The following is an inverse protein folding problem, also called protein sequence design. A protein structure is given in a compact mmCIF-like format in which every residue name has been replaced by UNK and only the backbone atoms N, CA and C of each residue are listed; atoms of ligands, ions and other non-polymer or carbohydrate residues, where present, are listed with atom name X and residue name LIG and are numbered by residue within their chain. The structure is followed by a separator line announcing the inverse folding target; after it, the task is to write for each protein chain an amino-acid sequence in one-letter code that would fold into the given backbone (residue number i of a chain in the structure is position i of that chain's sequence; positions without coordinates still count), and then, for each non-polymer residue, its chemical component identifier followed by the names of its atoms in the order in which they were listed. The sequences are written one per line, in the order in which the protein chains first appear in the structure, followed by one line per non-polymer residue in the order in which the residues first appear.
data_IF_011547224084
#
_entry.id   IF_011547224084
#
_cell.length_a   1.000
_cell.length_b   1.000
_cell.length_c   1.000
_cell.angle_alpha   90.00
_cell.angle_beta   90.00
_cell.angle_gamma   90.00
#
_symmetry.space_group_name_H-M   'P 1'
#
loop_
_entity.id
_entity.type
_entity.pdbx_description
1 polymer ?
#
# COMPACT_ATOMS: atom_id res chain seq x y z
N UNK A 1 -14.75 11.39 -30.35
CA UNK A 1 -14.23 10.45 -31.11
C UNK A 1 -14.62 9.11 -30.65
N UNK A 2 -14.99 8.35 -30.88
CA UNK A 2 -15.67 7.16 -30.45
C UNK A 2 -14.17 5.88 -30.43
N UNK A 3 -13.11 5.83 -29.10
CA UNK A 3 -12.98 4.96 -28.80
C UNK A 3 -12.70 3.51 -29.07
N UNK A 4 -12.78 2.96 -30.59
CA UNK A 4 -12.88 1.51 -30.96
C UNK A 4 -11.55 0.69 -29.86
N UNK A 5 -12.11 0.15 -28.93
CA UNK A 5 -11.52 -0.88 -28.39
C UNK A 5 -10.67 -1.85 -29.29
N UNK A 6 -9.48 -1.20 -29.71
CA UNK A 6 -8.33 -2.31 -30.25
C UNK A 6 -8.41 -4.01 -29.39
N UNK A 7 -9.30 -4.81 -30.12
CA UNK A 7 -8.65 -6.05 -28.97
C UNK A 7 -7.38 -6.22 -29.50
N UNK A 8 -6.21 -6.10 -28.48
CA UNK A 8 -5.16 -6.78 -28.25
C UNK A 8 -5.00 -7.73 -29.29
N UNK A 9 -4.51 -8.12 -30.63
CA UNK A 9 -3.54 -8.42 -31.05
C UNK A 9 -2.97 -9.63 -30.63
N UNK A 10 -3.29 -10.98 -30.39
CA UNK A 10 -3.11 -11.78 -29.64
C UNK A 10 -1.73 -12.69 -30.20
N UNK A 11 -0.65 -12.70 -30.08
CA UNK A 11 0.62 -12.89 -30.68
C UNK A 11 0.33 -14.77 -30.70
N UNK A 12 -0.24 -15.64 -31.48
CA UNK A 12 0.32 -16.95 -31.26
C UNK A 12 1.55 -17.66 -31.96
N UNK A 13 2.52 -18.28 -30.34
CA UNK A 13 3.39 -18.89 -30.34
C UNK A 13 3.82 -19.67 -31.16
N UNK A 14 2.77 -20.37 -31.56
CA UNK A 14 2.74 -22.17 -32.43
C UNK A 14 3.21 -22.78 -31.46
N UNK A 15 4.45 -23.66 -31.51
CA UNK A 15 5.45 -24.69 -31.31
C UNK A 15 6.30 -24.15 -29.65
N UNK A 16 6.39 -22.64 -29.61
CA UNK A 16 7.36 -21.74 -28.86
C UNK A 16 5.97 -21.66 -27.39
N UNK A 17 4.90 -22.30 -27.83
CA UNK A 17 4.05 -21.74 -26.52
C UNK A 17 4.34 -22.16 -25.41
N UNK A 18 4.72 -23.84 -25.52
CA UNK A 18 5.11 -24.83 -24.51
C UNK A 18 5.84 -24.58 -23.78
N UNK A 19 7.55 -24.73 -24.39
CA UNK A 19 8.78 -23.97 -23.83
C UNK A 19 8.42 -22.50 -23.04
N UNK A 20 8.06 -21.08 -23.56
CA UNK A 20 7.66 -20.00 -23.04
C UNK A 20 6.63 -19.87 -21.87
N UNK A 21 6.02 -20.89 -21.63
CA UNK A 21 4.97 -21.33 -20.90
C UNK A 21 5.91 -21.83 -19.25
N UNK A 22 6.47 -23.62 -19.69
CA UNK A 22 7.08 -24.05 -18.74
C UNK A 22 8.47 -23.12 -18.62
N UNK A 23 9.13 -21.86 -19.34
CA UNK A 23 9.74 -20.97 -18.61
C UNK A 23 9.15 -20.21 -17.38
N UNK A 24 8.47 -19.36 -18.23
CA UNK A 24 7.32 -18.30 -17.29
C UNK A 24 6.95 -19.51 -16.25
N UNK A 25 6.48 -20.50 -16.31
CA UNK A 25 5.95 -20.97 -14.73
C UNK A 25 7.18 -21.53 -14.24
N UNK A 26 8.71 -21.93 -14.58
CA UNK A 26 9.70 -22.11 -13.68
C UNK A 26 10.20 -20.78 -12.77
N UNK A 27 10.20 -19.59 -13.48
CA UNK A 27 10.59 -18.38 -13.21
C UNK A 27 9.20 -17.95 -11.79
N UNK A 28 8.20 -18.19 -12.54
CA UNK A 28 7.39 -17.73 -11.18
C UNK A 28 6.77 -18.93 -10.15
N UNK A 29 7.77 -19.84 -10.21
CA UNK A 29 7.57 -20.94 -8.97
C UNK A 29 8.75 -20.47 -8.41
N UNK A 30 9.86 -19.95 -8.59
CA UNK A 30 11.26 -19.75 -8.10
C UNK A 30 10.88 -18.90 -7.25
N UNK A 31 10.34 -17.81 -8.02
CA UNK A 31 10.57 -15.87 -7.34
C UNK A 31 9.33 -15.83 -6.55
N UNK A 32 8.53 -16.44 -6.41
CA UNK A 32 7.12 -16.29 -6.01
C UNK A 32 6.96 -17.42 -4.95
N UNK A 33 6.60 -18.99 -5.99
CA UNK A 33 5.85 -19.70 -4.77
C UNK A 33 7.08 -20.19 -3.82
N UNK A 34 7.95 -20.46 -3.94
CA UNK A 34 9.19 -21.11 -3.82
C UNK A 34 9.77 -20.33 -2.18
N UNK A 35 10.04 -18.91 -2.22
CA UNK A 35 10.27 -18.65 -1.15
C UNK A 35 8.73 -18.17 -0.02
N UNK A 36 7.88 -17.77 -0.54
CA UNK A 36 6.32 -17.75 0.10
C UNK A 36 6.12 -19.11 0.86
N UNK A 37 6.34 -20.34 0.40
CA UNK A 37 6.20 -21.44 0.58
C UNK A 37 6.92 -21.90 1.90
N UNK A 38 8.39 -21.85 1.67
CA UNK A 38 9.71 -21.67 2.84
C UNK A 38 9.13 -20.51 3.92
N UNK A 39 8.10 -20.04 4.16
CA UNK A 39 7.94 -18.76 4.86
C UNK A 39 6.82 -19.58 6.00
N UNK A 40 6.01 -20.20 4.57
CA UNK A 40 4.84 -20.78 5.86
C UNK A 40 5.47 -22.19 6.00
N UNK A 41 6.03 -22.86 5.88
CA UNK A 41 6.84 -24.10 6.53
C UNK A 41 7.70 -23.93 7.50
N UNK A 42 8.09 -23.14 7.40
CA UNK A 42 9.25 -22.49 8.32
C UNK A 42 8.26 -21.79 10.17
N UNK A 43 7.22 -21.53 9.25
CA UNK A 43 6.14 -21.32 10.55
C UNK A 43 5.44 -22.30 11.19
N UNK A 44 5.57 -23.39 11.06
CA UNK A 44 5.06 -24.93 11.70
C UNK A 44 6.37 -25.66 12.08
N UNK A 45 7.54 -25.11 11.86
CA UNK A 45 8.92 -26.06 11.70
C UNK A 45 9.15 -25.66 13.38
N UNK A 46 9.92 -26.64 14.17
CA UNK A 46 10.29 -26.78 15.48
C UNK A 46 11.83 -26.46 15.35
N UNK A 47 12.57 -27.35 14.26
CA UNK A 47 14.01 -27.24 14.41
C UNK A 47 14.54 -27.20 13.14
N UNK A 48 14.58 -25.54 12.00
CA UNK A 48 15.06 -25.42 10.93
C UNK A 48 16.23 -26.81 10.31
N UNK A 49 16.88 -27.17 11.07
CA UNK A 49 18.25 -28.32 11.03
C UNK A 49 17.76 -29.95 10.33
N UNK A 50 16.48 -29.72 10.70
CA UNK A 50 15.86 -31.18 10.12
C UNK A 50 14.69 -30.92 9.25
N UNK A 51 14.41 -32.19 8.78
CA UNK A 51 13.05 -32.05 7.38
C UNK A 51 12.05 -31.85 8.02
N UNK A 52 11.15 -31.10 7.54
CA UNK A 52 10.19 -30.53 8.07
C UNK A 52 8.99 -31.66 8.54
N UNK A 53 9.14 -33.12 7.99
CA UNK A 53 8.53 -34.15 8.08
C UNK A 53 8.91 -35.49 8.84
N UNK A 54 9.98 -34.41 9.86
CA UNK A 54 10.68 -35.37 11.00
C UNK A 54 9.46 -35.71 12.19
N UNK A 55 9.59 -36.79 12.82
CA UNK A 55 8.90 -36.91 13.73
C UNK A 55 8.35 -35.92 14.84
N UNK A 56 8.10 -35.05 15.09
CA UNK A 56 8.06 -34.14 15.83
C UNK A 56 8.42 -33.24 16.00
N UNK A 57 8.78 -32.57 14.74
CA UNK A 57 9.16 -31.31 13.80
C UNK A 57 8.49 -30.36 13.52
N UNK A 58 6.66 -30.83 13.59
CA UNK A 58 5.61 -30.16 13.22
C UNK A 58 4.93 -29.32 14.61
N UNK A 59 4.86 -27.90 14.27
CA UNK A 59 4.04 -27.64 15.78
C UNK A 59 3.08 -26.52 14.83
N UNK A 60 1.98 -26.03 15.86
CA UNK A 60 1.44 -24.65 15.38
C UNK A 60 1.67 -23.84 16.58
N UNK A 61 2.60 -23.86 17.72
CA UNK A 61 3.14 -23.28 18.57
C UNK A 61 3.16 -21.78 18.50
N UNK A 62 4.03 -21.33 17.10
CA UNK A 62 4.50 -19.96 16.58
C UNK A 62 3.01 -19.25 16.69
N UNK A 63 2.37 -20.28 15.56
CA UNK A 63 0.47 -18.92 15.38
C UNK A 63 -0.15 -18.89 16.48
N UNK A 64 0.01 -19.76 17.60
CA UNK A 64 -0.75 -19.43 19.08
C UNK A 64 0.25 -18.14 19.49
N UNK A 65 1.42 -17.82 19.64
CA UNK A 65 2.04 -16.96 20.13
C UNK A 65 1.51 -15.48 19.53
N UNK A 66 1.83 -15.69 17.95
CA UNK A 66 1.19 -14.25 17.30
C UNK A 66 -0.44 -13.63 17.74
N UNK A 67 -0.68 -14.50 17.74
CA UNK A 67 -2.22 -14.60 18.35
C UNK A 67 -2.35 -13.74 20.06
N UNK A 68 -1.54 -14.66 20.86
CA UNK A 68 -1.54 -13.97 22.04
C UNK A 68 -0.73 -12.93 22.77
N UNK A 69 0.42 -12.97 22.11
CA UNK A 69 1.56 -11.60 22.25
C UNK A 69 0.97 -10.13 22.41
N UNK A 70 0.96 -9.72 23.74
CA UNK A 70 0.15 -8.28 23.90
C UNK A 70 1.15 -7.20 22.73
N UNK A 71 2.81 -7.53 22.91
CA UNK A 71 2.95 -6.47 21.62
C UNK A 71 2.52 -6.71 20.30
N UNK A 72 2.72 -7.92 19.76
CA UNK A 72 2.13 -8.12 18.36
C UNK A 72 1.10 -7.68 17.86
N UNK A 73 0.07 -7.77 19.19
CA UNK A 73 -1.47 -7.19 19.15
C UNK A 73 -1.29 -5.72 19.04
N UNK A 74 -1.03 -5.09 19.72
CA UNK A 74 -0.27 -3.70 19.80
C UNK A 74 0.05 -3.42 18.63
N UNK A 75 1.14 -3.99 17.87
CA UNK A 75 2.36 -3.75 16.90
C UNK A 75 0.83 -4.16 15.45
N UNK A 76 -0.23 -4.64 15.62
CA UNK A 76 -0.93 -4.73 14.46
C UNK A 76 -2.16 -3.36 14.87
N UNK A 77 -1.90 -2.90 15.72
CA UNK A 77 -3.17 -1.91 16.03
C UNK A 77 -2.47 -1.08 15.67
N UNK A 78 -0.86 -0.41 15.63
CA UNK A 78 -0.58 0.27 15.37
C UNK A 78 -0.20 0.40 13.97
N UNK A 79 -0.13 -0.75 13.15
CA UNK A 79 -0.10 -0.25 11.69
C UNK A 79 -1.40 -0.29 10.98
N UNK A 80 -2.24 -0.87 11.74
CA UNK A 80 -3.99 -0.54 10.73
C UNK A 80 -3.83 1.17 11.19
N UNK A 81 -3.71 1.24 12.53
CA UNK A 81 -4.05 3.15 12.52
C UNK A 81 -3.28 4.12 11.52
N UNK A 82 -1.42 3.60 11.45
CA UNK A 82 -1.15 4.35 10.96
C UNK A 82 -1.50 4.52 9.58
N UNK A 83 -1.23 3.27 8.88
CA UNK A 83 -1.98 3.30 7.27
C UNK A 83 -3.53 4.09 7.21
N UNK A 84 -4.39 3.67 8.06
CA UNK A 84 -5.56 3.88 7.87
C UNK A 84 -5.63 5.79 7.76
N UNK A 85 -5.01 5.87 8.66
CA UNK A 85 -5.15 7.54 8.07
C UNK A 85 -3.89 7.88 7.68
N UNK A 86 -3.13 7.30 7.14
CA UNK A 86 -2.24 8.06 5.79
C UNK A 86 -2.55 7.86 4.88
N UNK A 87 -3.71 6.84 4.44
CA UNK A 87 -4.19 6.37 3.22
C UNK A 87 -5.71 7.79 3.07
N UNK A 88 -6.38 7.65 4.42
CA UNK A 88 -7.42 8.61 4.52
C UNK A 88 -7.02 10.02 3.88
N UNK A 89 -5.79 10.29 4.80
CA UNK A 89 -5.58 12.17 4.72
C UNK A 89 -5.08 11.88 3.36
N UNK A 90 -3.83 11.31 3.23
CA UNK A 90 -3.09 11.78 1.79
C UNK A 90 -4.31 10.97 0.23
N UNK A 91 -5.07 10.36 0.59
CA UNK A 91 -6.29 10.41 -0.06
C UNK A 91 -7.42 11.55 -0.72
N UNK A 92 -7.36 12.17 0.44
CA UNK A 92 -8.29 13.65 0.18
C UNK A 92 -7.45 14.69 -0.02
N UNK A 93 -5.83 14.77 0.34
CA UNK A 93 -4.72 15.47 -1.07
C UNK A 93 -4.92 15.18 -2.37
N UNK A 94 -4.88 13.80 -2.32
CA UNK A 94 -4.53 13.27 -3.89
C UNK A 94 -6.17 13.77 -4.46
N UNK A 95 -7.57 13.65 -4.10
CA UNK A 95 -8.73 14.23 -4.95
C UNK A 95 -8.51 15.70 -4.99
N UNK A 96 -7.91 16.20 -3.95
CA UNK A 96 -7.76 17.64 -4.03
C UNK A 96 -6.70 18.29 -4.96
N UNK A 97 -5.41 17.81 -5.14
CA UNK A 97 -4.80 18.10 -5.74
C UNK A 97 -4.75 17.21 -7.06
N UNK A 98 -5.71 16.04 -7.80
CA UNK A 98 -5.96 15.97 -8.98
C UNK A 98 -7.07 16.34 -9.41
N UNK A 99 -7.88 17.24 -8.73
CA UNK A 99 -9.13 18.07 -9.57
C UNK A 99 -8.02 19.81 -9.76
N UNK A 100 -7.34 19.95 -9.07
CA UNK A 100 -6.99 21.40 -9.03
C UNK A 100 -6.08 21.12 -10.12
N UNK A 101 -5.48 20.20 -10.39
CA UNK A 101 -4.40 19.94 -11.86
C UNK A 101 -5.54 19.94 -13.20
N UNK A 102 -6.05 19.09 -13.03
CA UNK A 102 -7.44 18.63 -14.37
C UNK A 102 -8.45 19.43 -14.73
N UNK A 103 -8.72 20.62 -13.59
CA UNK A 103 -10.13 21.27 -13.92
C UNK A 103 -9.81 22.62 -13.42
N UNK A 104 -8.62 23.00 -12.93
CA UNK A 104 -8.28 24.47 -12.87
C UNK A 104 -7.12 25.32 -13.78
N UNK A 105 -6.94 26.57 -13.57
CA UNK A 105 -5.79 27.04 -14.43
C UNK A 105 -5.06 27.77 -13.31
N UNK A 106 -5.41 27.37 -12.08
CA UNK A 106 -4.60 27.83 -11.37
C UNK A 106 -2.68 28.22 -11.01
N UNK A 107 -2.37 29.09 -11.04
CA UNK A 107 -0.95 29.43 -11.48
C UNK A 107 0.35 28.53 -10.14
N UNK A 108 1.03 27.92 -10.53
CA UNK A 108 1.98 26.96 -9.42
C UNK A 108 0.93 25.55 -9.20
N UNK A 109 -0.01 24.93 -10.09
CA UNK A 109 -0.65 23.65 -9.51
C UNK A 109 0.47 22.70 -9.49
N UNK A 110 1.00 22.96 -10.81
CA UNK A 110 2.48 21.84 -10.61
C UNK A 110 2.89 21.67 -9.39
N UNK A 111 3.55 22.33 -8.74
CA UNK A 111 4.56 22.47 -7.67
C UNK A 111 4.07 21.29 -6.68
N UNK A 112 3.15 21.27 -6.19
CA UNK A 112 2.71 20.24 -5.65
C UNK A 112 2.34 18.53 -6.22
N UNK A 113 2.11 18.41 -7.32
CA UNK A 113 2.59 17.71 -8.09
C UNK A 113 4.06 16.72 -8.30
N UNK A 114 4.78 17.82 -8.28
CA UNK A 114 6.35 17.15 -8.53
C UNK A 114 7.07 17.63 -6.78
N UNK A 115 6.26 18.18 -6.23
CA UNK A 115 6.53 17.78 -4.72
C UNK A 115 6.47 16.36 -4.35
N UNK A 116 4.76 15.73 -4.51
CA UNK A 116 4.64 14.59 -4.37
C UNK A 116 5.64 13.49 -5.18
N UNK A 117 6.01 13.31 -6.21
CA UNK A 117 6.67 13.20 -7.13
C UNK A 117 8.23 12.82 -6.36
N UNK A 118 9.04 13.67 -6.48
CA UNK A 118 10.00 13.47 -5.42
C UNK A 118 9.90 12.76 -4.17
N UNK A 119 8.89 13.01 -3.14
CA UNK A 119 8.94 12.18 -2.23
C UNK A 119 8.66 11.31 -2.09
N UNK A 120 7.99 10.29 -3.44
CA UNK A 120 7.54 9.13 -3.64
C UNK A 120 9.06 8.69 -4.10
N UNK A 121 10.28 8.87 -5.10
CA UNK A 121 10.95 8.37 -5.69
C UNK A 121 12.11 8.44 -4.31
N UNK A 122 11.98 9.45 -3.22
CA UNK A 122 12.90 9.67 -2.34
C UNK A 122 13.62 8.50 -1.32
N UNK A 123 14.50 7.52 -1.05
CA UNK A 123 14.37 6.08 -0.39
C UNK A 123 14.01 6.66 0.99
N UNK A 124 13.30 5.65 1.05
CA UNK A 124 12.89 5.63 2.54
C UNK A 124 13.12 5.96 4.40
N UNK A 125 14.62 5.99 3.86
CA UNK A 125 16.05 6.09 5.04
C UNK A 125 15.94 7.45 4.97
N UNK A 126 16.07 8.23 3.92
CA UNK A 126 15.77 9.35 3.52
C UNK A 126 14.74 10.04 4.27
N UNK A 127 14.58 10.14 3.97
CA UNK A 127 12.84 10.69 4.29
C UNK A 127 12.51 10.46 5.83
N UNK A 128 12.64 9.43 6.44
CA UNK A 128 12.87 9.37 8.07
C UNK A 128 13.58 10.11 8.63
N UNK A 129 15.13 10.14 8.06
CA UNK A 129 16.08 11.08 8.93
C UNK A 129 15.39 12.31 8.76
N UNK A 130 15.29 12.70 7.61
CA UNK A 130 14.64 14.37 7.27
C UNK A 130 13.59 14.20 8.36
N UNK A 131 12.73 13.90 8.85
CA UNK A 131 11.65 13.67 9.74
C UNK A 131 12.19 14.02 10.72
N UNK A 132 13.16 12.75 10.99
CA UNK A 132 13.22 13.31 12.45
C UNK A 132 14.27 14.38 12.60
N UNK A 133 15.22 15.51 12.29
CA UNK A 133 15.47 16.06 11.87
C UNK A 133 15.11 17.30 12.09
N UNK A 134 14.17 17.33 10.96
CA UNK A 134 12.40 18.52 11.35
C UNK A 134 11.61 18.84 12.17
N UNK A 135 11.00 17.71 12.78
CA UNK A 135 9.94 17.46 13.61
C UNK A 135 10.02 16.77 14.95
N UNK A 136 11.73 17.05 15.46
CA UNK A 136 12.10 16.87 16.64
C UNK A 136 11.58 17.99 17.97
N UNK A 137 11.11 18.74 17.23
CA UNK A 137 10.80 20.43 17.77
C UNK A 137 11.93 21.48 17.65
N UNK A 138 13.04 21.24 16.44
CA UNK A 138 13.95 22.42 15.89
C UNK A 138 12.98 23.38 15.67
N UNK A 139 12.06 22.96 14.46
CA UNK A 139 11.17 24.09 13.88
C UNK A 139 9.95 24.79 14.33
N UNK A 140 9.63 24.32 16.04
CA UNK A 140 8.65 24.69 16.55
C UNK A 140 7.82 22.84 16.63
N UNK A 141 8.07 22.91 15.80
CA UNK A 141 7.04 21.15 15.47
C UNK A 141 7.49 20.22 16.11
N UNK A 142 6.87 19.30 17.16
CA UNK A 142 7.39 17.71 17.72
C UNK A 142 6.39 17.46 17.88
N UNK A 143 6.13 16.08 16.57
CA UNK A 143 5.81 15.06 16.48
C UNK A 143 6.93 13.80 16.22
N UNK A 144 7.69 14.32 16.96
CA UNK A 144 8.61 12.61 17.11
C UNK A 144 8.46 11.83 18.27
N UNK A 145 8.59 10.34 18.22
CA UNK A 145 7.94 9.67 18.92
C UNK A 145 6.71 9.08 18.94
N UNK A 146 6.03 10.10 17.71
CA UNK A 146 4.50 10.36 18.07
C UNK A 146 3.71 8.93 16.70
N UNK A 147 2.90 8.58 16.38
CA UNK A 147 1.83 7.97 15.42
C UNK A 147 2.09 8.74 14.72
N UNK A 148 1.59 10.38 14.59
CA UNK A 148 1.53 11.31 13.56
C UNK A 148 3.08 11.43 12.83
N UNK A 149 4.39 10.95 13.24
CA UNK A 149 5.11 11.37 12.50
C UNK A 149 5.26 9.88 11.44
N UNK A 150 4.52 8.71 11.42
CA UNK A 150 4.71 7.74 11.29
C UNK A 150 3.56 8.05 9.83
N UNK A 151 2.73 8.66 10.25
CA UNK A 151 1.30 8.83 9.36
C UNK A 151 1.93 9.63 8.10
N UNK A 152 2.55 10.99 8.14
CA UNK A 152 2.99 11.63 7.85
C UNK A 152 4.49 11.14 7.04
N UNK A 153 5.41 10.28 7.14
CA UNK A 153 6.26 10.12 6.71
C UNK A 153 5.53 8.57 5.17
N UNK A 154 4.62 7.81 5.79
CA UNK A 154 4.06 7.27 4.83
C UNK A 154 3.01 7.70 3.89
N UNK A 155 2.41 9.24 3.86
CA UNK A 155 1.96 10.34 3.07
C UNK A 155 2.85 10.68 1.68
N UNK A 156 4.39 10.96 2.21
CA UNK A 156 5.18 11.36 1.46
C UNK A 156 5.61 10.41 0.70
N UNK A 157 5.80 9.11 1.10
CA UNK A 157 6.21 8.42 0.58
C UNK A 157 4.99 7.39 -0.27
N UNK A 158 3.93 7.20 -0.23
CA UNK A 158 2.81 6.33 -1.17
C UNK A 158 1.61 7.81 -1.49
N UNK A 159 1.90 8.71 -1.36
CA UNK A 159 0.38 9.14 -2.07
C UNK A 159 0.57 9.15 -3.69
N UNK A 160 1.57 9.61 -4.28
CA UNK A 160 1.70 9.21 -5.41
C UNK A 160 1.09 7.98 -6.31
N UNK A 161 0.65 6.71 -5.90
CA UNK A 161 0.10 5.98 -6.41
C UNK A 161 -1.53 6.38 -5.81
N UNK A 162 -2.21 7.07 -5.15
CA UNK A 162 -3.00 7.31 -5.32
C UNK A 162 -3.77 8.59 -6.20
N UNK A 163 -2.85 9.78 -6.38
CA UNK A 163 -2.79 11.14 -7.20
C UNK A 163 -3.18 10.58 -8.52
N UNK A 164 -2.18 9.20 -8.87
CA UNK A 164 -2.16 9.02 -10.60
C UNK A 164 -3.37 8.44 -10.79
N UNK A 165 -3.54 7.46 -9.52
CA UNK A 165 -5.23 6.95 -9.43
C UNK A 165 -6.19 7.81 -10.23
N UNK A 166 -5.99 8.97 -9.23
CA UNK A 166 -7.36 9.99 -9.37
C UNK A 166 -7.11 11.18 -10.46
N UNK A 167 -5.61 11.08 -10.51
CA UNK A 167 -5.73 11.79 -11.79
C UNK A 167 -6.64 11.45 -13.43
N UNK A 168 -5.90 9.95 -13.13
CA UNK A 168 -6.33 9.08 -14.70
C UNK A 168 -7.72 9.07 -14.47
N UNK A 169 -8.71 9.02 -13.81
CA UNK A 169 -9.85 8.85 -13.35
C UNK A 169 -10.77 10.73 -13.68
N UNK A 170 -10.02 11.61 -13.26
CA UNK A 170 -10.47 12.93 -13.42
C UNK A 170 -10.58 12.89 -15.21
N UNK A 171 -9.33 12.55 -15.74
CA UNK A 171 -9.07 12.94 -17.17
C UNK A 171 -10.23 12.22 -17.95
N UNK A 172 -11.09 11.06 -17.68
CA UNK A 172 -11.91 10.48 -18.36
C UNK A 172 -13.35 10.72 -18.14
N UNK A 173 -13.45 11.81 -17.38
CA UNK A 173 -14.70 12.21 -17.20
C UNK A 173 -14.88 14.09 -18.29
N UNK A 174 -16.07 13.32 -18.82
CA UNK A 174 -16.04 14.54 -19.84
C UNK A 174 -16.27 15.98 -19.06
N UNK A 175 -15.55 17.00 -19.28
CA UNK A 175 -15.50 18.25 -18.34
C UNK A 175 -17.41 19.07 -19.15
N UNK A 176 -17.79 18.53 -20.09
CA UNK A 176 -19.21 19.21 -20.34
C UNK A 176 -20.60 18.48 -19.22
N UNK A 177 -20.33 17.21 -18.40
CA UNK A 177 -20.98 17.36 -17.18
C UNK A 177 -21.06 18.33 -16.23
N UNK A 178 -19.40 18.59 -15.71
CA UNK A 178 -19.52 19.82 -15.02
C UNK A 178 -20.15 20.95 -15.53
N UNK A 179 -20.00 20.79 -16.51
CA UNK A 179 -20.60 22.61 -17.20
C UNK A 179 -22.25 22.68 -17.04
N UNK A 180 -22.94 21.60 -17.44
CA UNK A 180 -24.33 20.88 -17.54
C UNK A 180 -24.54 21.26 -15.97
N UNK A 181 -23.97 20.72 -15.05
CA UNK A 181 -24.48 20.99 -13.94
C UNK A 181 -24.43 22.35 -13.36
N UNK A 182 -23.19 23.05 -13.95
CA UNK A 182 -22.99 24.27 -13.61
C UNK A 182 -23.98 25.44 -14.09
N UNK A 183 -24.94 25.20 -15.56
CA UNK A 183 -25.66 25.95 -16.05
C UNK A 183 -27.23 25.40 -15.09
N UNK A 184 -27.23 24.10 -14.79
CA UNK A 184 -28.19 23.88 -13.29
C UNK A 184 -27.83 24.85 -11.92
N UNK A 185 -27.18 25.39 -12.23
CA UNK A 185 -26.92 26.07 -10.95
C UNK A 185 -26.30 26.01 -9.87
N UNK A 186 -25.66 24.66 -9.76
CA UNK A 186 -24.66 23.86 -9.29
C UNK A 186 -23.37 24.57 -8.92
N UNK A 187 -23.14 24.94 -7.38
CA UNK A 187 -22.13 25.63 -7.14
C UNK A 187 -20.80 24.45 -7.23
N UNK A 188 -19.27 24.65 -6.52
CA UNK A 188 -18.18 24.24 -7.33
C UNK A 188 -18.52 22.53 -6.03
N UNK A 189 -18.93 23.19 -4.63
CA UNK A 189 -19.44 21.80 -3.83
C UNK A 189 -20.03 20.63 -3.97
N UNK A 190 -21.36 21.55 -4.55
CA UNK A 190 -22.35 20.45 -5.22
C UNK A 190 -21.99 19.83 -6.63
N UNK A 191 -21.11 20.40 -7.35
CA UNK A 191 -20.44 19.62 -8.26
C UNK A 191 -19.32 18.38 -8.11
N UNK A 192 -18.57 18.83 -7.43
CA UNK A 192 -17.57 18.04 -6.51
C UNK A 192 -18.86 16.51 -6.03
N UNK A 193 -19.44 16.83 -5.11
CA UNK A 193 -20.06 15.70 -4.22
C UNK A 193 -20.58 15.12 -5.60
N UNK A 194 -21.81 16.00 -6.39
CA UNK A 194 -22.75 14.97 -6.91
C UNK A 194 -22.70 14.55 -8.45
N UNK A 195 -21.89 14.97 -9.11
CA UNK A 195 -20.64 14.46 -10.14
C UNK A 195 -19.29 13.77 -9.68
N UNK A 196 -18.33 14.67 -9.37
CA UNK A 196 -17.04 14.30 -9.91
C UNK A 196 -16.60 13.26 -8.65
N UNK A 197 -16.94 13.41 -7.49
CA UNK A 197 -16.92 12.36 -6.72
C UNK A 197 -17.55 10.91 -6.72
N UNK A 198 -18.70 10.73 -6.96
CA UNK A 198 -19.32 9.60 -7.38
C UNK A 198 -18.70 9.01 -8.29
N UNK A 199 -18.40 9.48 -9.85
CA UNK A 199 -18.11 8.64 -11.09
C UNK A 199 -16.50 9.03 -10.84
N UNK A 200 -16.12 9.24 -9.99
CA UNK A 200 -14.71 8.95 -9.44
C UNK A 200 -14.25 7.68 -8.45
N UNK A 201 -15.62 7.42 -7.73
CA UNK A 201 -15.42 6.67 -6.31
C UNK A 201 -14.84 4.91 -6.45
N UNK A 202 -14.54 4.82 -7.68
CA UNK A 202 -14.06 3.22 -7.95
C UNK A 202 -12.51 3.57 -7.37
N UNK A 203 -12.03 4.76 -8.49
CA UNK A 203 -10.86 5.20 -8.54
C UNK A 203 -10.30 5.60 -7.19
N UNK A 204 -11.36 6.45 -6.33
CA UNK A 204 -10.77 6.77 -5.52
C UNK A 204 -10.53 5.50 -3.86
N UNK A 205 -11.42 4.88 -4.16
CA UNK A 205 -11.26 3.48 -3.23
C UNK A 205 -9.88 2.71 -3.92
N UNK A 206 -9.88 2.84 -5.24
CA UNK A 206 -8.83 1.85 -5.69
C UNK A 206 -7.57 2.74 -4.89
N UNK A 207 -7.37 3.94 -5.52
CA UNK A 207 -6.11 4.89 -4.99
C UNK A 207 -5.99 4.40 -3.64
N UNK A 208 -6.96 4.50 -2.45
CA UNK A 208 -6.72 4.57 -1.12
C UNK A 208 -6.25 2.96 -0.45
N UNK A 209 -6.65 1.88 -1.07
CA UNK A 209 -5.85 0.78 -0.93
C UNK A 209 -4.11 0.59 -1.68
N UNK A 210 -4.12 1.23 -2.76
CA UNK A 210 -2.83 1.57 -3.14
C UNK A 210 -1.65 2.38 -1.98
N UNK A 211 -2.10 3.14 -1.63
CA UNK A 211 -1.48 3.88 -0.15
C UNK A 211 -1.66 3.30 1.49
N UNK A 212 -3.26 2.56 0.97
CA UNK A 212 -3.32 1.63 2.21
C UNK A 212 -2.25 0.28 3.04
N UNK A 213 -2.01 -0.02 1.57
CA UNK A 213 -1.31 -1.16 1.47
C UNK A 213 0.02 -1.19 2.14
N UNK A 214 1.18 -0.71 1.46
CA UNK A 214 2.15 -0.52 1.55
C UNK A 214 2.35 0.10 3.16
N UNK A 215 1.41 0.81 3.32
CA UNK A 215 1.75 1.77 4.86
C UNK A 215 1.75 0.47 6.20
N UNK A 216 0.84 -0.78 5.96
CA UNK A 216 0.16 -1.28 6.47
C UNK A 216 1.60 -2.29 7.04
N UNK A 217 1.93 -2.49 6.19
CA UNK A 217 3.60 -3.70 6.07
C UNK A 217 5.16 -2.70 6.26
N UNK A 218 4.88 -1.45 6.11
CA UNK A 218 5.90 -0.55 6.14
C UNK A 218 7.16 -0.70 7.11
N UNK A 219 8.32 -1.02 6.73
CA UNK A 219 9.14 -1.44 7.33
C UNK A 219 10.32 -0.33 7.84
N UNK A 220 11.05 0.15 6.51
CA UNK A 220 12.48 1.04 6.17
C UNK A 220 12.02 1.86 7.15
N UNK A 221 10.62 3.00 7.10
CA UNK A 221 10.52 4.68 7.72
C UNK A 221 10.48 3.72 9.38
N UNK A 222 9.43 2.95 9.32
CA UNK A 222 8.89 2.99 10.54
C UNK A 222 10.40 2.14 11.68
N UNK A 223 11.19 1.48 11.20
CA UNK A 223 12.34 1.13 12.06
C UNK A 223 13.36 2.19 12.13
N UNK A 224 13.43 3.59 11.99
CA UNK A 224 13.87 4.24 12.36
C UNK A 224 12.85 4.95 13.18
N UNK A 225 11.82 5.34 12.76
CA UNK A 225 10.87 6.84 13.63
C UNK A 225 10.32 5.69 14.73
N UNK A 226 9.98 4.61 14.67
CA UNK A 226 8.81 3.92 15.99
C UNK A 226 9.73 4.72 17.19
N UNK A 227 8.73 4.14 18.00
CA UNK A 227 9.05 4.38 19.97
C UNK A 227 8.47 3.33 20.36
N UNK A 228 8.52 2.80 21.63
CA UNK A 228 8.02 1.45 21.93
C UNK A 228 6.70 1.82 22.31
N UNK A 229 5.47 2.93 21.91
CA UNK A 229 4.61 2.34 21.92
C UNK A 229 3.79 3.01 20.35
N UNK A 230 4.73 3.07 19.71
CA UNK A 230 4.42 3.29 17.93
C UNK A 230 5.01 2.16 16.80
N UNK A 231 5.17 1.10 17.74
CA UNK A 231 6.07 -0.09 17.07
C UNK A 231 5.12 -0.87 15.92
N UNK A 232 5.32 -0.85 14.62
CA UNK A 232 4.73 -1.63 13.55
C UNK A 232 4.23 -2.87 13.21
N UNK A 233 3.65 -3.55 12.31
CA UNK A 233 3.79 -4.75 12.28
C UNK A 233 5.56 -5.37 11.68
N UNK A 234 5.37 -4.66 10.54
CA UNK A 234 6.96 -4.35 10.12
C UNK A 234 8.02 -4.57 10.97
N UNK A 235 7.77 -3.58 12.21
CA UNK A 235 9.17 -3.32 12.79
C UNK A 235 9.33 -5.01 14.19
N UNK A 236 7.96 -5.14 14.11
CA UNK A 236 8.16 -6.72 15.28
C UNK A 236 8.27 -7.76 14.43
N UNK A 237 8.27 -7.92 13.25
CA UNK A 237 8.58 -8.73 12.11
C UNK A 237 10.11 -8.91 12.36
N UNK A 238 10.73 -7.86 11.90
CA UNK A 238 12.01 -7.31 12.29
C UNK A 238 12.89 -7.68 13.24
N UNK A 239 12.43 -7.54 14.30
CA UNK A 239 12.57 -7.71 16.03
C UNK A 239 12.79 -8.94 16.35
N UNK A 240 11.64 -9.92 15.81
CA UNK A 240 11.29 -11.06 16.02
C UNK A 240 12.68 -12.16 14.80
N UNK A 241 12.86 -11.57 13.35
CA UNK A 241 13.89 -12.29 13.09
C UNK A 241 15.23 -11.96 13.47
N UNK A 242 15.32 -10.58 13.93
CA UNK A 242 16.70 -9.98 14.68
C UNK A 242 17.39 -10.65 15.76
N UNK A 243 16.71 -10.98 16.82
CA UNK A 243 16.76 -10.89 17.98
C UNK A 243 15.97 -11.69 18.92
N UNK A 244 15.22 -12.72 18.26
CA UNK A 244 14.06 -13.48 18.78
C UNK A 244 14.01 -14.95 18.17
N UNK A 245 13.09 -15.48 17.78
CA UNK A 245 12.58 -16.72 17.33
C UNK A 245 12.02 -16.22 15.89
N UNK A 246 13.18 -16.77 14.56
CA UNK A 246 13.09 -16.64 13.08
C UNK A 246 11.54 -18.18 12.87
N UNK A 247 10.71 -18.72 13.62
CA UNK A 247 9.93 -19.17 13.23
C UNK A 247 8.82 -18.74 13.61
N UNK A 248 8.81 -17.44 14.91
CA UNK A 248 7.88 -16.76 14.86
C UNK A 248 7.68 -15.92 14.14
N UNK A 249 8.52 -14.85 13.74
CA UNK A 249 9.14 -14.24 12.64
C UNK A 249 8.29 -14.82 11.32
N UNK A 250 8.76 -16.00 10.90
CA UNK A 250 7.71 -16.93 9.68
C UNK A 250 6.64 -16.75 9.73
N UNK A 251 6.21 -17.16 11.06
CA UNK A 251 4.45 -16.94 11.78
C UNK A 251 3.81 -15.75 10.99
N UNK A 252 4.67 -14.61 11.90
CA UNK A 252 4.16 -13.44 11.54
C UNK A 252 3.98 -12.94 9.95
N UNK A 253 5.14 -13.00 9.32
CA UNK A 253 5.22 -13.07 7.69
C UNK A 253 4.25 -13.77 6.74
N UNK A 254 3.82 -14.93 7.41
CA UNK A 254 2.95 -15.78 6.84
C UNK A 254 1.75 -15.25 6.87
N UNK A 255 1.23 -14.55 8.38
CA UNK A 255 0.07 -13.75 8.76
C UNK A 255 -0.32 -12.58 7.72
N UNK A 256 0.83 -11.99 7.57
CA UNK A 256 0.80 -10.66 7.18
C UNK A 256 0.16 -11.20 5.34
N UNK A 257 1.18 -11.94 4.98
CA UNK A 257 0.75 -12.66 3.40
C UNK A 257 -0.38 -12.98 3.23
N UNK A 258 -1.40 -13.87 4.09
CA UNK A 258 -2.81 -13.88 4.12
C UNK A 258 -3.17 -13.21 4.12
N UNK A 259 -3.21 -11.79 5.03
CA UNK A 259 -4.19 -10.95 5.42
C UNK A 259 -3.61 -10.09 4.23
N UNK A 260 -2.62 -9.53 3.37
CA UNK A 260 -2.88 -9.01 2.31
C UNK A 260 -3.13 -9.48 1.35
N UNK A 261 -3.21 -11.04 0.81
CA UNK A 261 -3.78 -11.57 -0.31
C UNK A 261 -5.75 -11.46 0.09
N UNK A 262 -5.94 -11.28 1.38
CA UNK A 262 -7.40 -10.78 1.55
C UNK A 262 -7.96 -10.23 1.18
N UNK A 263 -6.89 -8.64 1.75
CA UNK A 263 -7.36 -7.11 1.39
C UNK A 263 -7.49 -7.05 0.00
N UNK A 264 -6.37 -8.07 -0.66
CA UNK A 264 -6.11 -7.54 -2.45
C UNK A 264 -7.68 -8.16 -3.00
N UNK A 265 -7.61 -9.22 -2.67
CA UNK A 265 -9.02 -10.08 -2.90
C UNK A 265 -10.38 -9.20 -2.82
N UNK A 266 -10.65 -8.64 -1.60
CA UNK A 266 -11.78 -7.26 -1.31
C UNK A 266 -11.80 -6.22 -1.97
N UNK A 267 -10.45 -5.56 -2.18
CA UNK A 267 -9.98 -4.63 -3.01
C UNK A 267 -10.82 -4.78 -4.77
N UNK A 268 -10.00 -5.91 -5.39
CA UNK A 268 -10.78 -6.36 -6.41
C UNK A 268 -11.87 -6.69 -6.84
N UNK A 269 -12.98 -6.84 -5.48
CA UNK A 269 -14.32 -6.91 -5.57
C UNK A 269 -14.91 -5.66 -5.33
N UNK A 270 -14.56 -4.56 -4.48
CA UNK A 270 -14.94 -3.83 -4.64
C UNK A 270 -14.48 -2.55 -5.70
N UNK A 271 -13.43 -2.87 -6.41
CA UNK A 271 -13.27 -1.85 -7.62
C UNK A 271 -13.75 -2.74 -8.64
N UNK A 272 -14.67 -4.01 -8.79
CA UNK A 272 -15.24 -4.53 -9.96
C UNK A 272 -14.10 -5.03 -10.84
N UNK A 273 -13.20 -5.09 -10.66
CA UNK A 273 -11.90 -5.41 -11.35
C UNK A 273 -11.44 -4.85 -12.23
N UNK A 274 -12.08 -3.34 -11.98
CA UNK A 274 -11.16 -2.92 -12.87
C UNK A 274 -9.78 -1.80 -12.55
N UNK A 275 -8.94 -2.61 -11.69
CA UNK A 275 -8.20 -2.22 -11.47
C UNK A 275 -7.29 -3.29 -10.60
N UNK A 276 -7.47 -4.75 -11.31
CA UNK A 276 -6.49 -6.05 -11.27
C UNK A 276 -4.81 -5.84 -11.77
N UNK A 277 -4.31 -5.65 -10.41
CA UNK A 277 -2.74 -5.38 -11.09
C UNK A 277 -2.48 -7.27 -11.54
#
# INVERSE_FOLDING_TARGET
MSGQSVRPAVVDLGRWNLPITILVGAFAFIVVILPFATVFMTSFTVNMGKSLFAAGNMTTKYWGIIFSRKSIIKSFRNSVFSALWAATLGMIVCVIMAYLLKRTNVKGKAVPDFLITVGSGTPSVVIALALIMTMSGRFGINIYNTMAILVVAYMIKYMLMGMRTVVSAISQISPSLEEAAQISGAGWLRRMKDVVLPLTAPSVVAGWFLIFMPCFYELTMSNLLYSDNTKTLGVELYLYQTYHSQQTASALAAAILILVAVLNILMNRLTKGRFSI
#
